data_IF_730143702535
#
_entry.id   IF_730143702535
#
_cell.length_a   1.000
_cell.length_b   1.000
_cell.length_c   1.000
_cell.angle_alpha   90.00
_cell.angle_beta   90.00
_cell.angle_gamma   90.00
#
_symmetry.space_group_name_H-M   'P 1'
#
loop_
_entity.id
_entity.type
_entity.pdbx_description
1 polymer ?
#
# COMPACT_ATOMS: atom_id res chain seq x y z
N UNK A 1 -26.11 -37.19 -13.45
CA UNK A 1 -26.46 -35.92 -13.16
C UNK A 1 -24.98 -35.32 -12.43
N UNK A 2 -24.25 -36.23 -11.45
CA UNK A 2 -23.11 -35.86 -10.40
C UNK A 2 -21.95 -35.86 -11.51
N UNK A 3 -21.64 -36.06 -12.72
CA UNK A 3 -20.20 -35.44 -13.08
C UNK A 3 -20.58 -34.55 -14.01
N UNK A 4 -21.65 -34.02 -14.10
CA UNK A 4 -21.87 -32.75 -14.83
C UNK A 4 -21.71 -31.55 -13.23
N UNK A 5 -21.86 -32.09 -12.21
CA UNK A 5 -21.64 -31.08 -11.10
C UNK A 5 -20.28 -31.21 -10.99
N UNK A 6 -19.68 -32.24 -10.82
CA UNK A 6 -18.21 -32.37 -10.63
C UNK A 6 -17.31 -31.69 -12.01
N UNK A 7 -17.70 -31.88 -13.03
CA UNK A 7 -17.10 -30.71 -13.83
C UNK A 7 -17.38 -29.13 -13.82
N UNK A 8 -18.35 -28.94 -13.37
CA UNK A 8 -18.96 -27.30 -13.05
C UNK A 8 -18.54 -27.26 -12.06
N UNK A 9 -18.57 -27.80 -10.73
CA UNK A 9 -17.62 -27.16 -9.56
C UNK A 9 -15.58 -27.34 -9.82
N UNK A 10 -14.91 -27.66 -10.46
CA UNK A 10 -13.45 -27.54 -11.41
C UNK A 10 -13.53 -26.69 -11.97
N UNK A 11 -14.73 -26.16 -12.71
CA UNK A 11 -14.43 -24.73 -13.53
C UNK A 11 -15.12 -24.26 -12.66
N UNK A 12 -15.62 -23.88 -11.88
CA UNK A 12 -15.98 -22.44 -10.85
C UNK A 12 -14.39 -22.24 -10.60
N UNK A 13 -13.49 -23.27 -9.56
CA UNK A 13 -12.48 -23.18 -8.82
C UNK A 13 -11.18 -23.00 -9.82
N UNK A 14 -11.39 -23.20 -10.62
CA UNK A 14 -10.34 -22.82 -12.14
C UNK A 14 -10.97 -21.81 -12.32
N UNK A 15 -11.83 -21.03 -12.39
CA UNK A 15 -12.39 -19.47 -12.87
C UNK A 15 -11.80 -18.51 -11.63
N UNK A 16 -12.37 -19.17 -10.37
CA UNK A 16 -11.77 -18.53 -9.57
C UNK A 16 -10.20 -18.16 -9.52
N UNK A 17 -9.23 -18.99 -9.63
CA UNK A 17 -8.10 -19.01 -9.56
C UNK A 17 -7.90 -18.04 -10.60
N UNK A 18 -8.34 -17.70 -11.86
CA UNK A 18 -7.93 -17.37 -13.09
C UNK A 18 -8.14 -15.58 -12.79
N UNK A 19 -9.37 -15.23 -11.75
CA UNK A 19 -9.93 -13.92 -11.18
C UNK A 19 -8.95 -13.79 -10.06
N UNK A 20 -8.31 -14.50 -9.30
CA UNK A 20 -7.50 -14.56 -8.26
C UNK A 20 -6.12 -13.85 -9.31
N UNK A 21 -5.72 -14.42 -10.50
CA UNK A 21 -4.21 -14.22 -10.76
C UNK A 21 -4.43 -12.75 -11.69
N UNK A 22 -5.93 -12.81 -12.45
CA UNK A 22 -5.83 -11.44 -13.07
C UNK A 22 -6.08 -10.41 -12.28
N UNK A 23 -6.32 -10.28 -11.02
CA UNK A 23 -6.60 -9.37 -9.84
C UNK A 23 -5.34 -8.61 -9.63
N UNK A 24 -4.23 -10.02 -9.15
CA UNK A 24 -2.91 -9.93 -8.62
C UNK A 24 -2.16 -8.92 -9.86
N UNK A 25 -2.04 -9.22 -10.71
CA UNK A 25 -0.66 -9.22 -11.99
C UNK A 25 -1.58 -7.93 -12.56
N UNK A 26 -2.97 -7.75 -12.83
CA UNK A 26 -2.85 -6.31 -13.81
C UNK A 26 -2.68 -5.26 -13.24
N UNK A 27 -1.73 -4.74 -13.59
CA UNK A 27 -1.07 -3.44 -13.14
C UNK A 27 -2.58 -1.87 -13.27
N UNK A 28 -2.39 -1.78 -12.05
CA UNK A 28 -2.61 -0.58 -11.18
C UNK A 28 -2.62 0.66 -12.49
N UNK A 29 -1.53 1.10 -12.87
CA UNK A 29 -1.67 2.23 -13.77
C UNK A 29 -2.52 2.06 -15.15
N UNK A 30 -2.25 0.68 -15.52
CA UNK A 30 -3.41 0.77 -17.04
C UNK A 30 -4.82 0.82 -16.55
N UNK A 31 -5.20 0.30 -15.44
CA UNK A 31 -6.37 0.05 -14.75
C UNK A 31 -7.00 2.02 -14.42
N UNK A 32 -6.65 2.73 -13.75
CA UNK A 32 -6.30 3.98 -13.47
C UNK A 32 -6.58 5.14 -14.52
N UNK A 33 -5.54 4.87 -15.35
CA UNK A 33 -6.09 5.01 -16.97
C UNK A 33 -6.97 5.04 -17.90
N UNK A 34 -7.67 3.70 -17.65
CA UNK A 34 -9.12 3.32 -18.49
C UNK A 34 -10.19 3.79 -17.49
N UNK A 35 -10.02 3.98 -16.35
CA UNK A 35 -10.92 4.71 -15.34
C UNK A 35 -11.24 6.27 -15.10
N UNK A 36 -10.28 7.01 -15.74
CA UNK A 36 -10.11 8.26 -16.05
C UNK A 36 -10.46 8.69 -17.42
N UNK A 37 -10.54 7.85 -18.09
CA UNK A 37 -10.88 8.12 -19.48
C UNK A 37 -12.49 7.93 -19.49
N UNK A 38 -13.35 7.26 -18.12
CA UNK A 38 -14.75 6.53 -17.88
C UNK A 38 -15.23 6.07 -18.82
N UNK A 39 -14.50 4.94 -18.66
CA UNK A 39 -14.62 3.44 -19.10
C UNK A 39 -16.15 2.70 -17.77
N UNK A 40 -16.87 2.34 -17.91
CA UNK A 40 -17.57 1.22 -17.11
C UNK A 40 -16.34 0.34 -16.67
N UNK A 41 -16.08 -0.37 -17.88
CA UNK A 41 -14.80 -1.70 -17.23
C UNK A 41 -14.05 -1.13 -16.27
N UNK A 42 -12.94 -0.40 -16.75
CA UNK A 42 -12.03 0.40 -15.52
C UNK A 42 -12.91 0.60 -14.35
N UNK A 43 -13.58 1.53 -14.18
CA UNK A 43 -14.22 1.85 -12.66
C UNK A 43 -15.20 0.55 -12.15
N UNK A 44 -15.29 -0.26 -12.54
CA UNK A 44 -16.13 -1.79 -12.21
C UNK A 44 -14.45 -2.61 -11.63
N UNK A 45 -13.20 -2.35 -12.48
CA UNK A 45 -12.14 -3.24 -12.16
C UNK A 45 -11.36 -2.46 -10.96
N UNK A 46 -11.31 -0.90 -11.21
CA UNK A 46 -10.60 -0.41 -10.02
C UNK A 46 -11.37 -0.57 -9.00
N UNK A 47 -13.10 -0.84 -8.78
CA UNK A 47 -13.36 -0.39 -7.39
C UNK A 47 -13.57 -2.30 -6.99
N UNK A 48 -13.01 -3.21 -7.67
CA UNK A 48 -12.29 -4.44 -7.25
C UNK A 48 -10.71 -4.15 -6.78
N UNK A 49 -9.94 -3.44 -7.26
CA UNK A 49 -9.00 -3.48 -6.88
C UNK A 49 -8.55 -2.35 -5.25
N UNK A 50 -9.60 -1.33 -5.51
CA UNK A 50 -9.33 -0.30 -4.39
C UNK A 50 -9.84 -1.26 -3.07
N UNK A 51 -10.42 -2.59 -3.38
CA UNK A 51 -10.82 -3.24 -1.94
C UNK A 51 -10.43 -4.27 -2.86
N UNK A 52 -9.02 -5.19 -2.89
CA UNK A 52 -8.26 -5.87 -2.98
C UNK A 52 -8.14 -7.53 -2.18
N UNK A 53 -8.74 -6.68 -0.72
CA UNK A 53 -8.63 -7.65 0.26
C UNK A 53 -9.75 -8.16 0.13
N UNK A 54 -11.19 -7.49 -0.06
CA UNK A 54 -12.51 -7.83 -0.18
C UNK A 54 -12.58 -8.51 -1.38
N UNK A 55 -12.18 -8.00 -2.37
CA UNK A 55 -12.33 -9.51 -3.51
C UNK A 55 -11.55 -10.52 -3.32
N UNK A 56 -10.46 -10.20 -3.31
CA UNK A 56 -9.34 -11.48 -3.12
C UNK A 56 -10.34 -12.56 -1.99
N UNK A 57 -10.86 -12.51 -0.83
CA UNK A 57 -11.18 -12.92 -0.14
C UNK A 57 -12.68 -13.81 -0.73
N UNK A 58 -13.62 -12.37 -1.72
CA UNK A 58 -14.74 -13.12 -2.26
C UNK A 58 -14.23 -13.86 -3.17
N UNK A 59 -13.35 -14.09 -3.86
CA UNK A 59 -12.77 -15.29 -4.93
C UNK A 59 -12.60 -16.66 -3.93
N UNK A 60 -11.92 -16.00 -2.99
CA UNK A 60 -11.71 -17.08 -2.29
C UNK A 60 -12.16 -18.15 -1.30
N UNK A 61 -13.54 -16.97 -1.06
CA UNK A 61 -15.04 -18.06 -0.92
C UNK A 61 -16.02 -18.90 -1.89
N UNK A 62 -15.66 -18.21 -3.31
CA UNK A 62 -16.35 -19.10 -3.91
C UNK A 62 -15.83 -19.78 -4.50
N UNK A 63 -14.34 -20.03 -4.47
CA UNK A 63 -13.37 -21.33 -4.71
C UNK A 63 -13.69 -22.41 -3.83
N UNK A 64 -13.97 -21.92 -2.55
CA UNK A 64 -14.01 -22.84 -1.21
C UNK A 64 -15.29 -23.40 -1.84
N UNK A 65 -16.57 -23.19 -1.57
CA UNK A 65 -17.67 -23.34 -2.56
C UNK A 65 -17.80 -24.18 -3.73
N UNK A 66 -16.74 -24.01 -4.57
CA UNK A 66 -16.87 -25.24 -5.43
C UNK A 66 -16.46 -26.14 -5.44
N UNK A 67 -14.61 -26.35 -4.45
CA UNK A 67 -14.28 -27.12 -4.61
C UNK A 67 -15.20 -28.47 -3.16
N UNK A 68 -15.95 -27.70 -2.02
CA UNK A 68 -16.92 -28.36 -1.30
C UNK A 68 -17.80 -29.29 -2.37
N UNK A 69 -18.45 -28.27 -3.96
CA UNK A 69 -19.58 -29.15 -4.33
C UNK A 69 -19.30 -29.59 -5.07
N UNK A 70 -17.43 -30.08 -5.70
CA UNK A 70 -16.90 -31.16 -6.54
C UNK A 70 -16.67 -31.86 -5.41
N UNK A 71 -16.19 -32.31 -4.29
CA UNK A 71 -15.53 -33.68 -3.23
C UNK A 71 -17.01 -33.86 -2.79
N UNK A 72 -18.11 -33.30 -2.66
CA UNK A 72 -19.79 -33.78 -2.19
C UNK A 72 -19.86 -34.49 -3.48
N UNK A 73 -20.02 -33.88 -4.50
CA UNK A 73 -20.22 -34.81 -5.81
C UNK A 73 -19.53 -36.28 -6.08
N UNK A 74 -18.37 -36.03 -5.84
CA UNK A 74 -17.46 -37.07 -5.82
C UNK A 74 -17.86 -38.15 -4.82
N UNK A 75 -18.41 -38.08 -3.92
CA UNK A 75 -18.41 -38.97 -2.53
C UNK A 75 -20.11 -39.75 -3.10
N UNK A 76 -21.15 -38.79 -3.86
CA UNK A 76 -22.31 -39.63 -4.88
C UNK A 76 -21.64 -40.27 -5.30
N UNK A 77 -20.99 -40.45 -6.43
CA UNK A 77 -20.13 -41.13 -6.96
C UNK A 77 -19.59 -42.02 -6.64
N UNK A 78 -18.78 -42.22 -6.14
CA UNK A 78 -17.83 -43.15 -5.05
C UNK A 78 -18.07 -44.17 -4.64
N UNK A 79 -19.12 -43.45 -4.12
CA UNK A 79 -19.96 -44.64 -2.76
C UNK A 79 -19.01 -44.85 -1.77
N UNK A 80 -19.39 -45.77 -0.82
CA UNK A 80 -18.40 -45.91 0.37
C UNK A 80 -17.75 -46.41 0.45
N UNK A 81 -17.00 -47.34 -0.56
CA UNK A 81 -16.03 -47.71 -0.56
C UNK A 81 -14.40 -47.18 -0.26
N UNK A 82 -14.04 -47.11 0.68
CA UNK A 82 -13.03 -46.80 1.31
C UNK A 82 -11.58 -46.53 0.52
N UNK A 83 -11.43 -47.56 -0.59
CA UNK A 83 -10.15 -47.67 -1.56
C UNK A 83 -10.61 -46.93 -2.57
N UNK A 84 -12.07 -47.09 -3.31
CA UNK A 84 -12.44 -46.45 -4.39
C UNK A 84 -12.25 -44.90 -4.24
N UNK A 85 -12.40 -44.31 -3.21
CA UNK A 85 -13.20 -42.89 -2.46
C UNK A 85 -11.66 -42.23 -2.84
N UNK A 86 -10.86 -43.16 -2.37
CA UNK A 86 -9.31 -42.63 -1.89
C UNK A 86 -8.63 -42.32 -3.20
N UNK A 87 -8.87 -43.14 -4.34
CA UNK A 87 -8.49 -43.36 -5.41
C UNK A 87 -8.72 -42.11 -6.01
N UNK A 88 -10.43 -41.59 -6.49
CA UNK A 88 -10.82 -40.69 -7.05
C UNK A 88 -10.68 -39.39 -5.91
N UNK A 89 -10.28 -39.49 -5.35
CA UNK A 89 -9.76 -37.74 -4.35
C UNK A 89 -8.71 -37.49 -5.09
N UNK A 90 -7.25 -38.73 -4.99
CA UNK A 90 -6.51 -38.21 -5.35
C UNK A 90 -6.46 -37.96 -6.85
N UNK A 91 -7.18 -38.68 -7.67
CA UNK A 91 -7.58 -38.01 -9.32
C UNK A 91 -7.98 -36.82 -9.06
N UNK A 92 -8.84 -36.50 -8.25
CA UNK A 92 -10.03 -35.14 -8.39
C UNK A 92 -8.77 -33.75 -7.45
N UNK A 93 -8.02 -34.06 -6.59
CA UNK A 93 -6.93 -33.32 -6.22
C UNK A 93 -6.27 -32.49 -7.40
N UNK A 94 -5.33 -33.77 -7.96
CA UNK A 94 -4.81 -33.30 -9.28
C UNK A 94 -5.06 -32.66 -10.49
N UNK A 95 -6.51 -33.27 -10.87
CA UNK A 95 -7.62 -32.61 -11.52
C UNK A 95 -7.12 -30.57 -11.46
N UNK A 96 -7.67 -30.61 -10.17
CA UNK A 96 -7.89 -29.34 -9.55
C UNK A 96 -7.04 -28.57 -9.73
N UNK A 97 -5.90 -29.29 -9.44
CA UNK A 97 -4.45 -28.65 -9.37
C UNK A 97 -3.88 -28.15 -10.67
N UNK A 98 -4.26 -29.23 -11.73
CA UNK A 98 -3.65 -28.91 -12.90
C UNK A 98 -4.71 -27.49 -13.38
N UNK A 99 -5.58 -27.59 -13.66
CA UNK A 99 -6.88 -26.82 -13.37
C UNK A 99 -6.51 -25.44 -12.91
N UNK A 100 -6.31 -25.65 -11.95
CA UNK A 100 -6.30 -24.24 -11.47
C UNK A 100 -4.38 -23.67 -11.89
N UNK A 101 -4.09 -24.07 -11.96
CA UNK A 101 -1.95 -24.00 -12.58
C UNK A 101 -2.28 -23.48 -14.30
N UNK A 102 -3.47 -24.25 -14.70
CA UNK A 102 -3.64 -23.84 -15.99
C UNK A 102 -4.29 -22.69 -15.96
N UNK A 103 -5.34 -22.14 -14.74
CA UNK A 103 -6.42 -21.01 -15.30
C UNK A 103 -5.47 -19.33 -14.40
N UNK A 104 -4.71 -19.86 -14.05
CA UNK A 104 -3.70 -19.26 -12.83
C UNK A 104 -2.39 -18.07 -13.93
N UNK A 105 -2.04 -18.88 -15.08
CA UNK A 105 -1.17 -18.66 -16.34
C UNK A 105 -1.87 -17.82 -17.22
N UNK A 106 -3.13 -18.45 -17.21
CA UNK A 106 -4.45 -17.42 -18.48
C UNK A 106 -4.73 -15.95 -17.85
N UNK A 107 -4.78 -16.21 -16.22
CA UNK A 107 -5.24 -15.14 -15.64
C UNK A 107 -3.70 -14.11 -15.66
N UNK A 108 -3.15 -14.08 -15.49
CA UNK A 108 -1.74 -13.38 -15.60
C UNK A 108 -1.86 -12.64 -16.81
N UNK A 109 -1.26 -13.39 -18.34
CA UNK A 109 -1.35 -13.09 -19.25
C UNK A 109 -2.37 -12.40 -20.13
N UNK A 110 -3.87 -13.14 -19.93
CA UNK A 110 -5.09 -12.68 -20.92
C UNK A 110 -5.97 -11.87 -20.27
N UNK A 111 -5.90 -11.73 -19.10
CA UNK A 111 -6.80 -10.44 -18.13
C UNK A 111 -6.95 -9.23 -18.60
N UNK A 112 -5.66 -8.76 -19.39
CA UNK A 112 -5.73 -7.76 -20.26
C UNK A 112 -6.37 -7.34 -21.53
N UNK A 113 -6.49 -8.63 -22.00
CA UNK A 113 -7.42 -8.90 -23.22
C UNK A 113 -9.11 -9.08 -22.79
N UNK A 114 -8.93 -9.72 -21.60
CA UNK A 114 -10.69 -10.04 -21.48
C UNK A 114 -11.24 -8.76 -20.53
N UNK A 115 -10.48 -7.83 -20.21
CA UNK A 115 -11.15 -7.00 -19.26
C UNK A 115 -12.41 -6.85 -18.89
N UNK A 116 -13.14 -7.17 -19.81
CA UNK A 116 -14.59 -6.66 -20.01
C UNK A 116 -15.10 -7.85 -19.50
N UNK A 117 -15.03 -9.37 -19.23
CA UNK A 117 -15.43 -10.22 -18.96
C UNK A 117 -14.89 -10.33 -17.95
N UNK A 118 -13.44 -10.37 -17.07
CA UNK A 118 -13.30 -10.02 -15.81
C UNK A 118 -13.76 -9.39 -14.61
N UNK A 119 -13.96 -7.98 -15.62
CA UNK A 119 -14.83 -6.89 -14.80
C UNK A 119 -16.13 -7.17 -14.26
N UNK A 120 -17.17 -7.98 -15.16
CA UNK A 120 -18.14 -8.30 -14.90
C UNK A 120 -18.40 -9.47 -14.01
N UNK A 121 -17.06 -10.62 -14.10
CA UNK A 121 -17.10 -11.61 -13.30
C UNK A 121 -16.45 -11.34 -12.10
N UNK A 122 -15.41 -10.14 -11.86
CA UNK A 122 -15.46 -10.03 -10.54
C UNK A 122 -16.39 -9.67 -9.52
N UNK A 123 -17.79 -8.66 -9.87
CA UNK A 123 -18.84 -7.80 -9.30
C UNK A 123 -19.51 -9.62 -9.38
N UNK A 124 -20.08 -10.04 -10.27
CA UNK A 124 -20.38 -11.08 -9.80
C UNK A 124 -20.46 -12.08 -8.50
N UNK A 125 -18.93 -12.58 -8.82
CA UNK A 125 -18.28 -13.05 -7.43
C UNK A 125 -18.22 -12.00 -6.23
N UNK A 126 -18.60 -10.82 -6.42
CA UNK A 126 -18.53 -9.62 -5.21
C UNK A 126 -20.30 -9.98 -4.66
N UNK A 127 -20.97 -10.33 -5.48
CA UNK A 127 -22.40 -10.06 -5.15
C UNK A 127 -22.78 -11.65 -4.74
N UNK A 128 -22.12 -12.51 -4.71
CA UNK A 128 -21.86 -13.62 -4.45
C UNK A 128 -21.91 -14.13 -2.78
N UNK A 129 -20.49 -12.97 -2.73
CA UNK A 129 -19.52 -13.39 -1.24
C UNK A 129 -20.18 -12.33 0.00
N UNK A 130 -21.11 -11.48 -1.01
CA UNK A 130 -21.36 -10.24 -0.24
C UNK A 130 -21.94 -10.85 0.96
N UNK A 131 -22.94 -11.68 1.86
CA UNK A 131 -23.01 -11.89 3.12
C UNK A 131 -22.10 -12.16 3.85
N UNK A 132 -20.62 -12.80 3.51
CA UNK A 132 -19.05 -13.03 3.82
C UNK A 132 -18.73 -11.63 4.25
N UNK A 133 -19.15 -10.80 3.49
CA UNK A 133 -18.46 -9.35 3.54
C UNK A 133 -18.59 -8.41 4.71
N UNK A 134 -20.12 -9.17 4.81
CA UNK A 134 -20.63 -7.82 6.62
C UNK A 134 -19.76 -8.41 7.76
N UNK A 135 -19.39 -9.85 7.70
CA UNK A 135 -18.57 -10.50 8.43
C UNK A 135 -17.28 -9.87 8.63
N UNK A 136 -16.54 -9.68 7.79
CA UNK A 136 -15.27 -9.21 7.60
C UNK A 136 -15.47 -7.88 7.89
N UNK A 137 -15.91 -7.07 7.32
CA UNK A 137 -15.92 -5.77 7.79
C UNK A 137 -16.01 -5.63 9.44
N UNK A 138 -17.11 -5.99 9.84
CA UNK A 138 -17.37 -6.11 11.13
C UNK A 138 -16.06 -6.69 12.08
N UNK A 139 -15.30 -7.50 11.73
CA UNK A 139 -14.27 -7.94 11.86
C UNK A 139 -12.76 -6.44 11.90
N UNK A 140 -13.12 -6.26 10.69
CA UNK A 140 -11.55 -4.89 10.78
C UNK A 140 -12.52 -3.62 11.18
N UNK A 141 -13.34 -3.60 11.82
CA UNK A 141 -13.89 -2.66 12.79
C UNK A 141 -13.47 -2.48 13.84
N UNK A 142 -12.92 -4.11 14.02
CA UNK A 142 -13.33 -4.49 15.75
C UNK A 142 -11.78 -4.44 15.76
N UNK A 143 -11.07 -4.65 15.04
CA UNK A 143 -9.46 -4.95 14.84
C UNK A 143 -8.75 -3.63 14.63
N UNK A 144 -9.49 -2.62 13.96
CA UNK A 144 -8.63 -1.10 13.89
C UNK A 144 -7.84 -0.54 14.64
N UNK A 145 -6.51 -0.79 15.12
CA UNK A 145 -5.65 0.06 15.44
C UNK A 145 -5.93 1.38 15.00
N UNK A 146 -5.18 2.37 15.55
CA UNK A 146 -4.97 3.89 15.27
C UNK A 146 -3.51 3.70 14.81
N UNK A 147 -2.91 2.48 14.87
CA UNK A 147 -1.11 2.42 14.80
C UNK A 147 -1.31 2.41 12.84
N UNK A 148 -2.13 2.24 12.19
CA UNK A 148 -1.94 2.06 10.96
C UNK A 148 -1.04 3.52 10.13
N UNK A 149 -0.93 4.24 10.85
CA UNK A 149 -0.17 5.44 9.89
C UNK A 149 1.42 4.74 10.53
N UNK A 150 1.79 4.89 12.00
CA UNK A 150 3.14 4.58 12.09
C UNK A 150 3.31 3.03 11.56
N UNK A 151 2.88 1.88 11.04
CA UNK A 151 2.87 0.80 10.36
C UNK A 151 3.18 1.52 8.53
N UNK A 152 1.88 2.37 7.86
CA UNK A 152 2.89 2.30 6.76
C UNK A 152 3.99 3.09 6.95
N UNK A 153 4.50 3.82 7.68
CA UNK A 153 5.96 4.81 8.03
C UNK A 153 7.09 3.39 7.93
N UNK A 154 7.11 2.63 8.87
CA UNK A 154 7.78 1.13 8.63
C UNK A 154 7.94 0.73 7.30
N UNK A 155 6.97 0.12 6.99
CA UNK A 155 7.13 -0.31 5.43
C UNK A 155 7.61 0.57 4.58
N UNK A 156 7.58 1.89 4.63
CA UNK A 156 8.26 2.94 3.49
C UNK A 156 9.44 3.03 4.49
N UNK A 157 10.09 2.96 5.30
CA UNK A 157 11.64 2.89 5.87
C UNK A 157 12.22 1.05 5.46
N UNK A 158 11.21 0.68 5.42
CA UNK A 158 12.01 -0.76 5.39
C UNK A 158 12.01 -0.85 3.60
N UNK A 159 11.56 -0.26 2.46
CA UNK A 159 11.15 -0.52 1.47
C UNK A 159 12.43 0.57 0.85
N UNK A 160 12.88 1.83 1.62
CA UNK A 160 13.79 2.35 1.47
C UNK A 160 15.45 1.89 1.46
N UNK A 161 15.05 1.44 2.52
CA UNK A 161 16.32 -0.05 3.08
C UNK A 161 16.27 -1.52 1.92
N UNK A 162 15.93 -2.10 1.56
CA UNK A 162 15.47 -2.53 0.45
C UNK A 162 16.36 -1.98 -0.53
N UNK A 163 15.89 -1.02 -0.84
CA UNK A 163 16.41 -0.17 -2.37
C UNK A 163 17.75 0.02 -1.88
N UNK A 164 18.26 0.26 -1.23
CA UNK A 164 19.83 0.71 -0.70
C UNK A 164 20.34 -0.80 -0.65
N UNK A 165 20.18 -1.51 -0.47
CA UNK A 165 20.74 -3.34 -0.59
C UNK A 165 20.44 -3.95 -1.70
N UNK A 166 19.37 -3.40 -2.17
CA UNK A 166 19.58 -3.82 -4.07
C UNK A 166 20.74 -3.31 -4.77
N UNK A 167 20.96 -1.96 -4.18
CA UNK A 167 21.95 -1.06 -5.16
C UNK A 167 21.37 0.04 -6.08
N UNK A 168 20.05 0.40 -5.78
CA UNK A 168 19.07 1.10 -6.60
C UNK A 168 19.00 2.58 -6.00
N UNK A 169 19.82 2.77 -4.86
CA UNK A 169 19.92 4.17 -4.15
C UNK A 169 21.37 3.91 -3.74
N UNK A 170 21.66 5.01 -4.51
CA UNK A 170 23.58 5.84 -3.66
C UNK A 170 23.42 6.01 -2.52
N UNK A 171 24.58 6.05 -1.75
CA UNK A 171 24.73 6.33 -0.25
C UNK A 171 24.26 7.66 0.12
N UNK A 172 24.49 8.73 -0.73
CA UNK A 172 23.40 10.07 -0.55
C UNK A 172 22.22 10.07 -0.70
N UNK A 173 21.42 9.15 -1.42
CA UNK A 173 20.28 9.28 -1.92
C UNK A 173 19.52 8.69 -1.02
N UNK A 174 19.98 7.29 -0.36
CA UNK A 174 19.29 7.09 1.09
C UNK A 174 19.17 7.96 1.70
N UNK A 175 20.30 8.69 2.10
CA UNK A 175 20.41 9.43 3.63
C UNK A 175 19.67 10.70 3.53
N UNK A 176 19.26 11.08 2.18
CA UNK A 176 18.60 12.36 2.32
C UNK A 176 16.77 11.53 2.17
N UNK A 177 16.60 10.09 2.34
CA UNK A 177 15.40 9.55 2.19
C UNK A 177 14.74 9.83 3.41
N UNK A 178 15.80 8.87 4.22
CA UNK A 178 16.02 8.96 5.47
C UNK A 178 15.52 10.51 6.24
N UNK A 179 16.30 11.19 6.06
CA UNK A 179 16.24 12.03 6.39
C UNK A 179 14.97 12.92 6.20
N UNK A 180 14.41 12.63 5.54
CA UNK A 180 13.35 13.29 4.80
C UNK A 180 11.48 13.05 5.87
N UNK A 181 11.74 11.08 5.84
CA UNK A 181 10.80 10.37 6.55
C UNK A 181 11.01 10.97 8.75
N UNK A 182 12.37 11.50 8.23
CA UNK A 182 12.01 11.99 10.32
C UNK A 182 12.15 13.10 10.19
N UNK A 183 11.87 13.62 9.27
CA UNK A 183 11.68 15.58 9.39
C UNK A 183 10.64 15.68 10.24
N UNK A 184 9.22 15.14 10.13
CA UNK A 184 8.10 15.03 10.45
C UNK A 184 8.26 15.07 12.12
N UNK A 185 9.14 14.22 12.63
CA UNK A 185 9.43 13.72 13.83
C UNK A 185 10.28 14.48 14.51
N UNK A 186 10.93 15.63 14.05
CA UNK A 186 11.85 16.67 14.52
C UNK A 186 11.59 17.93 15.09
N UNK A 187 11.45 17.77 16.21
CA UNK A 187 11.12 19.35 16.61
C UNK A 187 11.66 20.55 16.66
N UNK A 188 11.29 21.53 16.32
CA UNK A 188 12.12 23.12 16.37
C UNK A 188 13.19 23.39 17.35
N UNK A 189 12.48 22.55 18.51
CA UNK A 189 13.60 22.52 19.79
C UNK A 189 14.92 21.39 19.10
N UNK A 190 14.50 20.10 18.40
CA UNK A 190 16.14 19.86 18.43
C UNK A 190 17.11 20.37 17.46
N UNK A 191 16.74 21.04 16.94
CA UNK A 191 17.51 21.82 15.70
C UNK A 191 17.58 23.17 15.91
N UNK A 192 16.96 23.96 16.54
CA UNK A 192 17.05 25.63 16.87
C UNK A 192 18.95 25.53 17.46
N UNK A 193 19.28 26.68 17.30
CA UNK A 193 20.03 26.70 18.00
C UNK A 193 20.53 27.35 19.55
N UNK A 194 20.75 26.89 20.19
CA UNK A 194 20.13 27.28 21.70
C UNK A 194 20.57 28.79 22.29
N UNK A 195 19.89 29.33 22.61
CA UNK A 195 19.87 31.01 23.21
C UNK A 195 20.81 31.29 24.05
N UNK A 196 21.76 30.41 24.52
CA UNK A 196 23.34 30.59 25.24
C UNK A 196 24.20 30.77 24.03
N UNK A 197 24.22 30.13 22.80
CA UNK A 197 24.95 30.43 22.12
C UNK A 197 24.42 31.17 20.52
N UNK A 198 23.63 32.51 20.52
CA UNK A 198 22.92 33.44 19.68
C UNK A 198 23.74 34.52 19.36
N UNK A 199 24.28 34.88 19.06
CA UNK A 199 24.89 35.91 18.29
C UNK A 199 23.46 37.03 18.57
N UNK A 200 23.16 38.25 18.66
CA UNK A 200 22.35 38.98 18.59
C UNK A 200 22.94 40.48 19.51
N UNK A 201 22.65 41.70 18.76
CA UNK A 201 22.88 43.00 18.89
C UNK A 201 21.84 43.57 19.95
N UNK A 202 22.13 44.57 20.44
CA UNK A 202 21.19 45.34 21.16
C UNK A 202 21.00 46.49 20.52
N UNK A 203 19.20 46.95 20.57
CA UNK A 203 18.58 48.19 19.75
C UNK A 203 19.29 49.48 19.48
N UNK A 204 19.90 49.73 20.83
CA UNK A 204 20.32 50.63 20.75
C UNK A 204 22.07 50.82 20.32
N UNK A 205 22.46 49.79 19.56
CA UNK A 205 23.53 49.61 19.00
C UNK A 205 23.95 50.60 17.95
N UNK A 206 24.72 51.57 17.61
CA UNK A 206 24.91 51.87 16.17
C UNK A 206 25.59 51.69 15.75
N UNK A 207 25.11 51.61 13.73
CA UNK A 207 25.23 50.60 13.18
C UNK A 207 27.11 50.74 12.80
N UNK A 208 27.72 52.03 13.13
CA UNK A 208 29.30 52.12 12.86
C UNK A 208 29.74 51.23 14.30
N UNK A 209 28.73 51.04 15.43
CA UNK A 209 29.56 50.19 16.48
C UNK A 209 29.15 48.35 16.38
N UNK A 210 28.31 47.88 16.07
CA UNK A 210 27.51 46.88 15.02
C UNK A 210 28.62 46.72 14.22
N UNK A 211 29.10 47.55 13.38
CA UNK A 211 30.34 47.02 12.31
C UNK A 211 31.44 46.71 12.77
N UNK A 212 31.75 47.05 13.82
CA UNK A 212 33.12 46.82 14.40
C UNK A 212 33.58 45.29 15.30
N UNK A 213 31.82 44.51 15.16
CA UNK A 213 31.66 43.18 15.93
C UNK A 213 32.10 41.91 14.79
N UNK A 214 32.92 41.42 14.69
CA UNK A 214 33.89 40.02 14.08
C UNK A 214 32.76 39.03 13.82
N UNK A 215 31.45 38.88 14.10
CA UNK A 215 30.03 38.03 14.56
C UNK A 215 29.34 38.57 13.01
N UNK A 216 29.42 39.74 13.11
CA UNK A 216 28.96 39.90 11.76
C UNK A 216 29.22 39.73 10.33
N UNK A 217 30.46 39.33 10.51
CA UNK A 217 30.70 38.28 9.09
C UNK A 217 31.17 37.11 8.95
N UNK A 218 31.05 36.62 10.47
CA UNK A 218 30.41 35.24 10.19
C UNK A 218 28.97 34.63 10.22
N UNK A 219 27.72 35.17 10.21
CA UNK A 219 26.61 35.08 10.32
C UNK A 219 25.65 36.22 9.23
N UNK A 220 24.69 35.63 8.86
CA UNK A 220 23.95 36.44 7.51
C UNK A 220 22.41 37.27 8.33
N UNK A 221 22.56 36.45 9.05
CA UNK A 221 21.29 36.80 10.08
C UNK A 221 21.54 37.35 11.69
N UNK A 222 20.63 38.30 12.22
CA UNK A 222 20.92 37.84 13.82
C UNK A 222 20.15 38.56 14.26
N UNK A 223 19.19 38.44 15.28
CA UNK A 223 18.19 38.99 16.22
C UNK A 223 19.04 40.61 17.07
N UNK A 224 17.86 41.17 16.88
CA UNK A 224 18.33 42.28 17.30
C UNK A 224 17.16 42.86 19.13
N UNK A 225 17.24 42.66 20.00
CA UNK A 225 16.92 42.88 21.26
C UNK A 225 17.10 44.26 21.70
N UNK A 226 15.59 44.62 22.78
CA UNK A 226 15.67 45.44 23.91
C UNK A 226 16.03 45.23 24.88
N UNK A 227 17.02 46.45 25.26
CA UNK A 227 17.15 46.01 26.85
C UNK A 227 18.54 45.35 26.91
N UNK A 228 18.84 44.47 28.24
CA UNK A 228 19.75 43.78 28.73
C UNK A 228 19.58 42.14 28.30
N UNK A 229 18.32 41.97 27.58
CA UNK A 229 17.99 40.44 27.72
C UNK A 229 17.81 39.98 26.25
N UNK A 230 18.16 38.98 25.85
CA UNK A 230 17.71 38.27 24.70
C UNK A 230 16.84 37.82 24.33
N UNK A 231 15.77 38.03 25.48
CA UNK A 231 14.17 37.48 25.77
C UNK A 231 13.11 38.55 24.76
N UNK A 232 13.77 39.47 24.40
CA UNK A 232 12.86 40.83 24.53
C UNK A 232 13.73 41.18 22.63
N UNK A 233 13.41 39.90 21.71
CA UNK A 233 13.46 40.22 20.40
C UNK A 233 12.29 41.35 19.89
N UNK A 234 12.87 42.18 19.03
CA UNK A 234 12.30 43.04 18.42
C UNK A 234 12.41 42.63 16.86
N UNK A 235 13.16 41.87 16.77
CA UNK A 235 13.21 41.83 15.10
C UNK A 235 14.27 40.83 14.94
N UNK A 236 15.06 40.93 13.28
CA UNK A 236 16.16 40.36 13.20
C UNK A 236 16.97 41.50 12.04
N UNK A 237 18.36 41.49 11.67
CA UNK A 237 18.98 42.41 10.56
C UNK A 237 19.44 41.50 9.85
N UNK A 238 19.56 41.85 8.51
CA UNK A 238 20.42 40.94 7.92
C UNK A 238 22.05 41.51 7.94
N UNK A 239 23.17 41.16 7.80
CA UNK A 239 24.23 41.27 8.16
C UNK A 239 24.56 42.51 6.39
N UNK A 240 24.22 41.96 5.10
CA UNK A 240 23.77 42.65 4.18
C UNK A 240 23.65 44.45 3.88
N UNK A 241 22.53 44.53 5.01
CA UNK A 241 22.01 45.76 4.95
C UNK A 241 22.67 46.88 6.06
N UNK A 242 23.74 45.93 6.91
CA UNK A 242 24.61 46.70 7.80
C UNK A 242 25.95 47.72 6.99
N UNK A 243 26.32 46.46 5.90
CA UNK A 243 27.13 46.79 5.30
C UNK A 243 27.12 47.84 3.93
N UNK A 244 25.50 48.18 4.13
CA UNK A 244 25.73 49.02 2.80
C UNK A 244 26.17 50.43 2.80
#
# INVERSE_FOLDING_TARGET
>A
MDILILILGVAVSALAEFLAAALLDLRQSVLSTMADEGSTVGKRFQSAYDATDETALSISIVDMLGIITTVIALFFIAGLDTTTVMIEMAILFAAIAVAKVVASVLGSRYAEHLLRFTSTLLIVIRSIAFPFMLIHRILMRITKRDSDEDEAREELEALVETAREEGALDPGEYRIMTNIMRLSSIDVGDIMTPRTVVFGIQMETTVGDALKTPELQMFSRFPVFEGNDLDSVQGYVITKDVLR
#
